data_IF_834801219317
#
_entry.id   IF_834801219317
#
_cell.length_a   1.000
_cell.length_b   1.000
_cell.length_c   1.000
_cell.angle_alpha   90.00
_cell.angle_beta   90.00
_cell.angle_gamma   90.00
#
_symmetry.space_group_name_H-M   'P 1'
#
loop_
_entity.id
_entity.type
_entity.pdbx_description
1 polymer ?
#
# COMPACT_ATOMS: atom_id res chain seq x y z
N UNK A 1 16.95 8.57 3.27
CA UNK A 1 16.78 7.83 5.20
C UNK A 1 15.57 7.70 5.29
N UNK A 2 14.37 8.33 4.65
CA UNK A 2 12.90 8.12 5.27
C UNK A 2 12.96 6.31 4.60
N UNK A 3 13.17 6.28 3.24
CA UNK A 3 13.40 4.37 2.51
C UNK A 3 14.19 3.95 3.46
N UNK A 4 14.90 3.98 3.95
CA UNK A 4 15.64 2.92 4.76
C UNK A 4 14.44 2.65 6.54
N UNK A 5 14.11 3.78 6.78
CA UNK A 5 13.42 3.46 8.27
C UNK A 5 12.01 2.79 8.15
N UNK A 6 11.56 3.30 6.80
CA UNK A 6 10.05 2.50 5.85
C UNK A 6 10.38 1.16 5.71
N UNK A 7 11.79 0.62 5.07
CA UNK A 7 11.85 -0.28 4.87
C UNK A 7 12.36 -1.35 6.49
N UNK A 8 13.12 -0.49 6.81
CA UNK A 8 13.37 -1.47 8.65
C UNK A 8 11.67 -1.63 9.53
N UNK A 9 11.15 0.00 9.15
CA UNK A 9 9.68 -0.51 10.21
C UNK A 9 8.75 -1.29 9.21
N UNK A 10 8.77 -1.85 8.67
CA UNK A 10 7.99 -2.74 7.67
C UNK A 10 8.39 -3.69 7.88
N UNK A 11 9.71 -4.54 7.78
CA UNK A 11 10.42 -5.81 8.66
C UNK A 11 9.90 -6.24 9.73
N UNK A 12 10.02 -5.14 10.87
CA UNK A 12 9.40 -5.43 12.28
C UNK A 12 8.32 -5.24 12.35
N UNK A 13 7.36 -4.79 12.15
CA UNK A 13 5.40 -4.80 11.43
C UNK A 13 5.20 -6.49 10.63
N UNK A 14 6.35 -7.36 10.21
CA UNK A 14 6.41 -7.87 9.07
C UNK A 14 6.74 -9.32 10.64
N UNK A 15 7.33 -9.55 10.87
CA UNK A 15 7.90 -10.34 11.77
C UNK A 15 6.82 -10.59 12.98
N UNK A 16 6.43 -9.14 13.47
CA UNK A 16 5.37 -9.27 14.32
C UNK A 16 3.99 -9.82 14.29
N UNK A 17 3.81 -9.32 12.94
CA UNK A 17 2.79 -10.10 12.42
C UNK A 17 2.47 -11.60 12.17
N UNK A 18 4.07 -12.24 11.77
CA UNK A 18 4.26 -13.77 11.66
C UNK A 18 4.05 -14.37 13.11
N UNK A 19 4.68 -13.41 14.32
CA UNK A 19 4.32 -13.66 15.77
C UNK A 19 2.70 -13.78 16.24
N UNK A 20 1.90 -12.70 15.72
CA UNK A 20 0.84 -12.68 16.15
C UNK A 20 0.06 -14.10 15.74
N UNK A 21 0.26 -14.80 14.46
CA UNK A 21 -0.23 -15.73 13.71
C UNK A 21 -0.04 -16.77 14.14
N UNK A 22 0.91 -17.16 14.83
CA UNK A 22 2.25 -18.36 15.27
C UNK A 22 1.18 -18.01 16.86
N UNK A 23 1.08 -17.02 17.01
CA UNK A 23 0.73 -17.44 18.77
C UNK A 23 -0.73 -17.66 18.52
N UNK A 24 -2.06 -17.38 17.65
CA UNK A 24 -3.05 -17.90 17.52
C UNK A 24 -3.02 -19.04 16.95
N UNK A 25 -2.20 -19.74 16.45
CA UNK A 25 -1.99 -21.30 16.43
C UNK A 25 -1.55 -22.07 17.07
N UNK A 26 -1.17 -21.18 18.14
CA UNK A 26 -0.80 -22.08 19.59
C UNK A 26 -1.67 -21.98 20.50
N UNK A 27 -2.84 -21.19 20.55
CA UNK A 27 -3.82 -21.03 21.29
C UNK A 27 -4.76 -20.01 20.88
N UNK A 28 -5.75 -20.48 19.61
CA UNK A 28 -6.71 -19.53 18.96
C UNK A 28 -7.58 -18.74 20.07
N UNK A 29 -8.27 -19.83 20.98
CA UNK A 29 -9.17 -19.36 21.90
C UNK A 29 -9.11 -17.87 22.60
N UNK A 30 -7.85 -18.13 23.25
CA UNK A 30 -7.59 -17.18 24.25
C UNK A 30 -6.88 -15.88 23.83
N UNK A 31 -6.50 -15.68 22.50
CA UNK A 31 -6.18 -14.51 21.98
C UNK A 31 -7.52 -13.97 21.08
N UNK A 32 -8.18 -14.76 20.87
CA UNK A 32 -9.87 -14.19 20.08
C UNK A 32 -10.63 -13.79 21.43
N UNK A 33 -10.50 -14.62 22.56
CA UNK A 33 -11.38 -13.50 23.89
C UNK A 33 -10.79 -12.51 24.23
N UNK A 34 -9.58 -12.63 24.30
CA UNK A 34 -8.95 -10.86 24.67
C UNK A 34 -8.91 -10.31 23.53
N UNK A 35 -9.50 -10.70 22.14
CA UNK A 35 -9.91 -9.12 21.38
C UNK A 35 -11.37 -9.24 21.36
N UNK A 36 -12.47 -10.34 21.42
CA UNK A 36 -13.79 -10.18 21.28
C UNK A 36 -14.36 -9.30 22.59
N UNK A 37 -13.85 -9.51 23.22
CA UNK A 37 -14.32 -9.37 24.72
C UNK A 37 -15.00 -10.85 25.27
N UNK A 38 -14.60 -11.24 26.74
CA UNK A 38 -15.13 -12.30 27.43
C UNK A 38 -16.53 -12.96 27.81
N UNK A 39 -17.65 -12.03 26.73
CA UNK A 39 -19.10 -12.71 26.59
C UNK A 39 -19.23 -13.12 25.42
N UNK A 40 -18.59 -12.77 24.89
CA UNK A 40 -19.01 -13.90 23.19
C UNK A 40 -19.35 -15.29 23.25
N UNK A 41 -20.42 -15.49 22.72
CA UNK A 41 -20.56 -17.01 21.94
C UNK A 41 -19.72 -18.07 21.42
N UNK A 42 -19.43 -18.89 21.50
CA UNK A 42 -18.39 -19.72 21.31
C UNK A 42 -18.43 -19.79 19.82
N UNK A 43 -19.66 -19.49 18.83
CA UNK A 43 -19.73 -19.70 17.73
C UNK A 43 -18.98 -18.23 17.09
N UNK A 44 -19.50 -17.16 17.91
CA UNK A 44 -18.89 -16.00 17.71
C UNK A 44 -17.52 -15.62 17.64
N UNK A 45 -16.79 -16.41 18.67
CA UNK A 45 -15.58 -16.12 19.18
C UNK A 45 -14.62 -17.06 17.75
N UNK A 46 -15.53 -18.12 17.51
CA UNK A 46 -14.81 -18.86 16.04
C UNK A 46 -14.50 -18.39 15.04
N UNK A 47 -15.66 -17.24 14.51
CA UNK A 47 -15.76 -16.46 13.62
C UNK A 47 -14.93 -15.69 13.45
N UNK A 48 -14.84 -15.13 14.35
CA UNK A 48 -13.71 -13.79 14.80
C UNK A 48 -12.71 -14.20 14.72
N UNK A 49 -12.06 -15.20 15.25
CA UNK A 49 -10.50 -16.19 14.95
C UNK A 49 -10.32 -16.26 13.46
N UNK A 50 -11.04 -16.86 12.72
CA UNK A 50 -10.86 -16.83 11.21
C UNK A 50 -10.85 -15.11 10.45
N UNK A 51 -11.70 -14.45 11.12
CA UNK A 51 -12.04 -13.31 10.58
C UNK A 51 -10.24 -13.02 11.14
N UNK A 52 -9.72 -12.91 12.10
CA UNK A 52 -8.41 -12.43 12.46
C UNK A 52 -7.58 -12.86 11.75
N UNK A 53 -7.23 -14.31 11.92
CA UNK A 53 -6.16 -15.20 10.87
C UNK A 53 -6.10 -14.58 9.27
N UNK A 54 -7.03 -14.40 8.85
CA UNK A 54 -7.24 -14.18 7.08
C UNK A 54 -7.08 -12.57 7.29
N UNK A 55 -6.53 -11.76 8.06
CA UNK A 55 -6.44 -10.06 8.02
C UNK A 55 -5.07 -10.12 8.33
N UNK A 56 -4.42 -11.45 9.37
CA UNK A 56 -3.37 -11.24 9.84
C UNK A 56 -2.05 -11.91 8.26
N UNK A 57 -3.02 -13.16 7.54
CA UNK A 57 -2.56 -13.49 6.51
C UNK A 57 -2.75 -12.51 5.49
N UNK A 58 -3.70 -11.83 5.06
CA UNK A 58 -3.59 -10.61 4.08
C UNK A 58 -2.83 -9.61 4.10
N UNK A 59 -2.53 -9.24 6.13
CA UNK A 59 -1.58 -7.96 6.16
C UNK A 59 0.13 -8.79 5.92
N UNK A 60 0.37 -9.84 6.17
CA UNK A 60 1.60 -10.34 5.99
C UNK A 60 2.01 -10.71 4.63
N UNK A 61 0.89 -10.94 3.75
CA UNK A 61 1.18 -10.97 1.85
C UNK A 61 1.61 -9.78 1.03
N UNK A 62 0.65 -8.30 2.03
CA UNK A 62 1.07 -7.33 1.10
C UNK A 62 2.54 -6.43 1.95
N UNK A 63 2.42 -7.12 3.27
CA UNK A 63 4.05 -6.90 3.12
C UNK A 63 5.20 -7.41 2.72
N UNK A 64 5.07 -8.72 3.03
CA UNK A 64 6.08 -9.64 1.73
C UNK A 64 6.16 -8.79 0.17
N UNK A 65 5.05 -8.60 -0.38
CA UNK A 65 4.95 -8.53 -1.58
C UNK A 65 5.47 -7.02 -1.77
N UNK A 66 5.70 -5.73 -0.89
CA UNK A 66 6.22 -4.76 -0.96
C UNK A 66 7.45 -4.66 -0.35
N UNK A 67 7.87 -6.04 0.20
CA UNK A 67 9.65 -5.94 0.55
C UNK A 67 9.98 -6.47 -0.24
N UNK A 68 9.61 -7.07 -1.54
CA UNK A 68 10.01 -7.70 -3.05
C UNK A 68 9.88 -6.55 -4.32
N UNK A 69 8.64 -6.08 -4.12
CA UNK A 69 8.55 -4.97 -5.34
C UNK A 69 8.23 -3.32 -4.43
N UNK A 70 9.18 -2.48 -4.40
CA UNK A 70 9.18 -1.26 -3.81
C UNK A 70 8.73 -0.47 -4.91
N UNK A 71 7.30 -0.69 -5.24
CA UNK A 71 6.02 -0.01 -6.11
C UNK A 71 5.59 1.41 -5.37
N UNK A 72 5.05 2.36 -5.49
CA UNK A 72 4.07 3.30 -5.60
C UNK A 72 2.70 2.49 -4.94
N UNK A 73 2.50 1.59 -6.06
CA UNK A 73 1.11 0.90 -6.14
C UNK A 73 1.15 -0.08 -4.54
N UNK A 74 2.23 -0.56 -4.45
CA UNK A 74 2.35 -1.65 -3.29
C UNK A 74 2.10 -0.52 -1.72
N UNK A 75 3.07 0.50 -2.17
CA UNK A 75 2.78 1.38 -0.43
C UNK A 75 1.45 2.07 -0.67
N UNK A 76 0.88 2.35 -1.91
CA UNK A 76 -0.44 3.11 -1.36
C UNK A 76 -1.78 1.37 -1.24
N UNK A 77 -1.63 -0.03 -1.30
CA UNK A 77 -2.18 -1.02 -1.05
C UNK A 77 -1.63 -1.47 0.12
N UNK A 78 -0.20 -1.46 0.86
CA UNK A 78 -0.07 -1.58 1.88
C UNK A 78 -1.12 -0.15 3.07
N UNK A 79 -1.25 0.88 3.04
CA UNK A 79 -1.67 2.27 3.44
C UNK A 79 -2.95 1.79 3.68
N UNK A 80 -3.78 1.17 2.65
CA UNK A 80 -5.16 0.48 2.36
C UNK A 80 -5.50 -0.45 3.55
N UNK A 81 -4.86 -1.96 3.14
CA UNK A 81 -4.83 -2.68 4.13
C UNK A 81 -4.58 -2.73 5.73
N UNK A 82 -3.91 -1.81 5.34
CA UNK A 82 -3.14 -1.70 7.55
C UNK A 82 -4.36 -0.52 7.63
N UNK A 83 -4.99 0.31 7.05
CA UNK A 83 -5.47 1.04 7.30
C UNK A 83 -7.19 0.25 7.98
N UNK A 84 -7.96 -0.10 7.08
CA UNK A 84 -8.87 -1.14 7.46
C UNK A 84 -8.12 -2.20 8.75
N UNK A 85 -7.21 -2.43 8.84
CA UNK A 85 -7.05 -3.26 10.06
C UNK A 85 -7.08 -2.57 11.11
N UNK A 86 -6.35 -1.05 10.93
CA UNK A 86 -6.69 -0.26 12.05
C UNK A 86 -8.23 0.34 12.30
N UNK A 87 -9.23 0.69 11.52
CA UNK A 87 -10.77 0.32 11.71
C UNK A 87 -10.87 -0.68 12.37
N UNK A 88 -10.78 -1.31 11.87
CA UNK A 88 -11.61 -3.20 12.27
C UNK A 88 -10.89 -2.78 14.15
N UNK A 89 -9.51 -2.91 14.09
CA UNK A 89 -9.09 -3.08 15.91
C UNK A 89 -10.14 -1.94 16.19
N UNK A 90 -9.50 -0.82 16.01
CA UNK A 90 -10.28 0.60 16.49
C UNK A 90 -12.09 0.29 16.62
N UNK A 91 -12.45 -0.69 16.48
CA UNK A 91 -14.06 -0.39 16.82
C UNK A 91 -14.09 -1.41 17.83
N UNK A 92 -12.85 -2.56 17.94
CA UNK A 92 -13.28 -3.49 19.25
C UNK A 92 -12.84 -2.41 20.71
N UNK A 93 -12.15 -1.70 20.14
CA UNK A 93 -11.73 -0.92 21.62
C UNK A 93 -12.78 -0.07 21.66
N UNK A 94 -13.57 0.81 21.15
CA UNK A 94 -14.61 1.26 21.75
C UNK A 94 -15.55 0.31 22.06
N UNK A 95 -15.75 -0.72 22.28
CA UNK A 95 -17.07 -1.67 22.44
C UNK A 95 -16.51 -2.25 23.54
N UNK A 96 -15.77 -2.46 23.76
CA UNK A 96 -15.11 -3.43 24.72
C UNK A 96 -13.83 -2.66 25.86
N UNK A 97 -13.68 -3.12 26.49
CA UNK A 97 -12.37 -2.74 27.45
C UNK A 97 -11.22 -3.49 26.81
N UNK A 98 -10.38 -2.22 26.47
CA UNK A 98 -9.37 -2.96 25.29
C UNK A 98 -8.30 -3.30 25.91
N UNK A 99 -7.25 -4.71 25.66
CA UNK A 99 -6.07 -5.41 25.94
C UNK A 99 -5.25 -4.69 25.73
N UNK A 100 -4.09 -4.79 26.41
CA UNK A 100 -2.67 -4.28 26.26
C UNK A 100 -2.32 -4.66 24.81
N UNK A 101 -2.98 -5.93 24.32
CA UNK A 101 -2.43 -5.95 23.30
C UNK A 101 -3.31 -5.73 22.04
N UNK A 102 -4.67 -5.59 22.05
CA UNK A 102 -5.31 -4.49 21.29
C UNK A 102 -4.92 -3.18 21.16
N UNK A 103 -4.50 -2.64 22.07
CA UNK A 103 -3.75 -1.04 21.90
C UNK A 103 -1.89 -1.08 21.66
N UNK A 104 -1.26 -2.10 21.73
CA UNK A 104 -0.50 -2.40 21.29
C UNK A 104 -0.32 -2.23 19.44
N UNK A 105 -1.39 -3.60 19.39
CA UNK A 105 -1.39 -3.50 17.68
C UNK A 105 -2.66 -1.96 16.83
N UNK A 106 -3.33 -1.56 17.49
CA UNK A 106 -3.61 -0.39 17.17
C UNK A 106 -2.49 0.90 17.00
N UNK A 107 -1.64 1.29 17.66
CA UNK A 107 -0.37 2.00 17.90
C UNK A 107 0.46 1.51 16.74
N UNK A 108 0.64 0.30 16.22
CA UNK A 108 1.59 -0.10 15.64
C UNK A 108 0.97 0.01 14.27
N UNK A 109 0.08 -0.35 14.16
CA UNK A 109 -0.93 0.17 12.42
C UNK A 109 -1.15 1.35 12.27
N UNK A 110 -1.00 2.10 13.61
CA UNK A 110 -1.32 3.95 12.89
C UNK A 110 0.08 4.53 12.51
N UNK A 111 1.34 3.83 13.54
CA UNK A 111 2.80 4.03 12.79
C UNK A 111 2.68 3.56 11.26
N UNK A 112 2.42 2.77 10.92
CA UNK A 112 2.59 2.10 10.08
C UNK A 112 2.05 3.20 8.69
N UNK A 113 0.72 3.00 9.15
CA UNK A 113 -0.18 4.12 7.90
C UNK A 113 0.69 5.17 8.20
N UNK A 114 1.04 6.18 9.14
CA UNK A 114 1.78 7.48 9.08
C UNK A 114 2.98 7.30 8.20
N UNK A 115 3.77 6.26 8.03
CA UNK A 115 4.92 6.09 8.07
C UNK A 115 5.35 6.19 5.89
N UNK A 116 3.84 5.34 5.45
CA UNK A 116 3.79 5.23 4.40
C UNK A 116 3.19 6.67 3.95
N UNK A 117 2.18 7.60 4.72
CA UNK A 117 1.52 8.57 4.20
C UNK A 117 2.74 9.16 4.54
N UNK A 118 3.71 9.20 4.85
CA UNK A 118 5.17 10.40 4.45
C UNK A 118 5.97 9.64 3.51
N UNK A 119 6.15 8.27 3.44
CA UNK A 119 6.50 8.05 1.89
C UNK A 119 6.30 8.22 0.99
N UNK A 120 4.39 8.19 0.15
CA UNK A 120 4.01 9.03 -0.39
C UNK A 120 3.56 10.53 -0.27
N UNK A 121 4.01 11.06 0.38
CA UNK A 121 4.18 12.86 -0.01
C UNK A 121 5.34 13.17 0.16
N UNK A 122 6.30 12.00 0.53
CA UNK A 122 8.01 12.84 -0.44
C UNK A 122 7.90 12.06 -1.66
N UNK A 123 7.60 11.34 -1.75
CA UNK A 123 7.47 10.50 -3.08
C UNK A 123 7.10 11.60 -4.10
N UNK A 124 6.00 11.80 -4.12
CA UNK A 124 4.75 12.98 -4.65
C UNK A 124 5.54 14.26 -4.74
N UNK A 125 6.46 14.80 -4.18
CA UNK A 125 6.61 15.94 -4.14
C UNK A 125 8.07 15.92 -5.19
N UNK A 126 8.92 14.61 -5.15
CA UNK A 126 10.26 14.29 -6.08
C UNK A 126 9.36 14.53 -7.33
N UNK A 127 8.15 13.57 -7.78
CA UNK A 127 7.72 13.78 -9.02
C UNK A 127 7.28 15.27 -9.76
N UNK A 128 7.36 16.23 -8.74
CA UNK A 128 7.26 17.70 -9.07
C UNK A 128 8.52 18.07 -9.86
N UNK A 129 9.68 17.70 -9.02
CA UNK A 129 10.90 18.85 -9.83
C UNK A 129 11.59 17.34 -10.95
N UNK A 130 11.43 17.34 -11.91
CA UNK A 130 11.84 17.18 -13.17
C UNK A 130 10.94 18.29 -14.12
N UNK A 131 12.11 19.20 -14.80
CA UNK A 131 11.22 20.23 -15.26
C UNK A 131 11.82 18.35 -16.98
N UNK A 132 10.27 18.61 -17.67
CA UNK A 132 10.36 17.76 -18.34
C UNK A 132 11.59 18.20 -19.56
N UNK A 133 12.71 16.90 -19.28
CA UNK A 133 13.45 17.55 -21.15
C UNK A 133 12.42 17.27 -22.14
N UNK A 134 12.85 18.40 -23.31
CA UNK A 134 11.30 18.20 -23.96
C UNK A 134 12.12 17.11 -25.13
N UNK A 135 11.45 15.98 -24.82
CA UNK A 135 10.95 14.76 -25.54
C UNK A 135 10.87 15.02 -27.01
N UNK A 136 12.02 14.59 -27.98
CA UNK A 136 11.67 15.34 -29.34
C UNK A 136 10.63 15.13 -30.16
N UNK A 137 9.22 15.92 -29.62
CA UNK A 137 8.38 16.10 -30.72
C UNK A 137 8.39 16.68 -31.53
N UNK A 138 9.48 17.22 -31.56
CA UNK A 138 9.54 18.65 -32.42
C UNK A 138 10.26 17.57 -33.66
N UNK A 139 11.19 16.64 -33.99
CA UNK A 139 11.33 16.31 -35.00
C UNK A 139 10.52 15.05 -35.75
N UNK A 140 9.32 14.78 -35.05
CA UNK A 140 8.21 14.19 -36.39
C UNK A 140 7.48 15.52 -36.90
N UNK A 141 6.83 16.30 -36.01
CA UNK A 141 6.72 17.67 -36.51
C UNK A 141 7.11 17.84 -37.94
N UNK A 142 8.43 18.02 -38.05
CA UNK A 142 9.55 19.10 -38.72
C UNK A 142 9.64 17.39 -40.21
N UNK A 143 9.99 16.36 -39.84
CA UNK A 143 9.74 15.67 -40.58
C UNK A 143 8.74 15.67 -41.55
N UNK A 144 7.46 15.32 -40.78
CA UNK A 144 5.37 15.30 -41.18
C UNK A 144 5.24 16.78 -41.72
N UNK A 145 5.89 17.83 -41.91
CA UNK A 145 6.23 19.20 -42.55
C UNK A 145 6.65 18.77 -43.44
N UNK A 146 7.97 18.89 -43.77
CA UNK A 146 8.91 18.43 -44.54
C UNK A 146 8.52 17.69 -45.92
N UNK A 147 7.88 16.41 -45.33
CA UNK A 147 6.89 15.73 -46.28
C UNK A 147 5.83 15.98 -47.15
N UNK A 148 5.04 17.08 -46.31
CA UNK A 148 3.99 17.42 -46.68
C UNK A 148 4.55 18.80 -47.59
N UNK A 149 5.03 19.90 -47.17
CA UNK A 149 6.05 20.58 -48.58
C UNK A 149 6.39 19.94 -49.43
N UNK A 150 7.32 18.98 -49.29
CA UNK A 150 7.95 18.44 -51.15
C UNK A 150 6.61 17.89 -52.28
N UNK A 151 5.71 17.58 -51.02
CA UNK A 151 4.38 16.70 -51.92
C UNK A 151 3.54 18.09 -52.72
N UNK A 152 3.53 19.21 -52.32
CA UNK A 152 2.74 20.58 -52.63
C UNK A 152 3.84 20.80 -53.84
N UNK A 153 5.25 21.25 -53.52
CA UNK A 153 6.01 21.17 -54.91
C UNK A 153 6.12 20.37 -56.06
N UNK A 154 5.91 18.94 -56.07
CA UNK A 154 6.11 18.31 -57.31
C UNK A 154 4.53 17.94 -57.88
N UNK A 155 3.62 18.17 -57.18
CA UNK A 155 2.18 18.25 -57.60
C UNK A 155 1.91 19.92 -58.49
N UNK A 156 2.79 20.92 -57.90
CA UNK A 156 2.85 22.34 -58.42
C UNK A 156 3.34 21.92 -60.10
N UNK A 157 4.49 21.39 -59.58
CA UNK A 157 5.15 21.30 -61.35
C UNK A 157 4.64 20.71 -62.18
N UNK A 158 3.74 19.21 -61.93
CA UNK A 158 3.47 18.67 -62.62
C UNK A 158 1.70 19.61 -63.58
N UNK A 159 1.42 20.60 -62.89
CA UNK A 159 0.34 21.10 -63.59
C UNK A 159 0.70 22.64 -64.66
N UNK A 160 2.42 22.54 -64.71
CA UNK A 160 2.43 23.35 -65.42
C UNK A 160 3.54 22.94 -66.90
N UNK A 161 3.39 21.67 -67.20
CA UNK A 161 3.89 20.72 -68.73
C UNK A 161 2.66 20.42 -69.32
#
# INVERSE_FOLDING_TARGET
>A
MIETLARGWLAVSFVQQIGLGARHLADPTTLVQTLTGSESSTVSTILAGHIFVLVCAQTAFVKAALLLSDTRAMHVLHAVVTGAQLAFFAKFTLYSNPSMELLLQILLASVSVFLEGLYLLMTRNVAVEEPAEPRPRRLIAKHYLEAHVSDLNTGARRKHD
#
